data_IF_595616175088
#
_entry.id   IF_595616175088
#
_cell.length_a   1.000
_cell.length_b   1.000
_cell.length_c   1.000
_cell.angle_alpha   90.00
_cell.angle_beta   90.00
_cell.angle_gamma   90.00
#
_symmetry.space_group_name_H-M   'P 1'
#
loop_
_entity.id
_entity.type
_entity.pdbx_description
1 polymer ?
#
# COMPACT_ATOMS: atom_id res chain seq x y z
N UNK A 1 -19.45 11.04 -12.02
CA UNK A 1 -18.39 11.42 -12.57
C UNK A 1 -17.55 9.97 -12.47
N UNK A 2 -17.37 9.93 -13.85
CA UNK A 2 -16.01 8.29 -13.64
C UNK A 2 -14.59 9.17 -13.38
N UNK A 3 -13.87 8.48 -12.84
CA UNK A 3 -12.60 8.77 -11.90
C UNK A 3 -11.40 7.67 -12.78
N UNK A 4 -10.89 7.99 -13.31
CA UNK A 4 -9.65 7.38 -14.04
C UNK A 4 -8.28 7.08 -13.66
N UNK A 5 -7.69 6.17 -13.55
CA UNK A 5 -6.16 5.98 -13.24
C UNK A 5 -5.51 6.17 -14.59
N UNK A 6 -4.69 7.09 -14.81
CA UNK A 6 -3.92 7.43 -16.18
C UNK A 6 -2.04 7.37 -16.05
N UNK A 7 -1.62 7.20 -14.69
CA UNK A 7 -0.52 6.58 -14.45
C UNK A 7 -0.33 6.13 -13.15
N UNK A 8 0.20 5.04 -12.91
CA UNK A 8 1.10 4.01 -11.45
C UNK A 8 2.58 4.65 -11.89
N UNK A 9 3.07 4.38 -10.39
CA UNK A 9 4.29 4.57 -10.27
C UNK A 9 4.60 3.68 -8.96
N UNK A 10 5.60 3.37 -8.83
CA UNK A 10 5.94 2.35 -7.53
C UNK A 10 7.77 2.05 -7.01
N UNK A 11 8.25 1.86 -6.00
CA UNK A 11 9.41 2.05 -5.46
C UNK A 11 9.29 1.03 -3.82
N UNK A 12 9.30 -0.21 -4.38
CA UNK A 12 9.22 -1.74 -3.31
C UNK A 12 9.76 -2.39 -3.84
N UNK A 13 10.36 -3.47 -2.59
CA UNK A 13 10.73 -4.72 -2.25
C UNK A 13 11.03 -5.27 -3.90
N UNK A 14 9.93 -5.60 -4.65
CA UNK A 14 9.98 -6.08 -5.99
C UNK A 14 10.29 -5.58 -7.05
N UNK A 15 10.68 -4.23 -6.83
CA UNK A 15 11.59 -3.12 -7.95
C UNK A 15 11.29 -1.97 -7.18
N UNK A 16 12.20 -1.35 -8.32
CA UNK A 16 12.00 0.90 -8.31
C UNK A 16 11.36 0.91 -9.48
N UNK A 17 10.71 0.26 -10.49
CA UNK A 17 9.93 0.76 -11.29
C UNK A 17 8.92 -0.11 -11.74
N UNK A 18 7.82 0.36 -12.23
CA UNK A 18 6.55 -0.49 -12.92
C UNK A 18 6.99 -2.15 -13.95
N UNK A 19 8.21 -2.08 -14.46
CA UNK A 19 8.71 -2.52 -15.46
C UNK A 19 9.59 -3.99 -14.13
N UNK A 20 10.31 -3.77 -13.67
CA UNK A 20 10.86 -4.47 -12.59
C UNK A 20 9.73 -5.16 -11.52
N UNK A 21 8.93 -4.08 -11.09
CA UNK A 21 7.74 -5.02 -9.94
C UNK A 21 6.98 -5.63 -11.13
N UNK A 22 6.06 -5.39 -12.52
CA UNK A 22 5.48 -6.49 -13.46
C UNK A 22 6.28 -7.79 -13.56
N UNK A 23 7.08 -7.83 -13.40
CA UNK A 23 8.40 -9.20 -13.69
C UNK A 23 8.87 -10.12 -12.14
N UNK A 24 8.65 -9.03 -11.57
CA UNK A 24 8.57 -9.78 -9.93
C UNK A 24 7.26 -10.29 -9.89
N UNK A 25 6.28 -9.91 -9.71
CA UNK A 25 4.89 -10.22 -9.84
C UNK A 25 4.42 -11.61 -10.55
N UNK A 26 4.55 -11.73 -11.81
CA UNK A 26 5.17 -12.40 -12.87
C UNK A 26 5.67 -13.74 -12.61
N UNK A 27 6.54 -13.67 -12.14
CA UNK A 27 7.51 -14.84 -11.54
C UNK A 27 7.10 -15.27 -10.18
N UNK A 28 6.84 -14.64 -9.34
CA UNK A 28 6.24 -14.74 -8.13
C UNK A 28 7.72 -14.71 -7.29
N UNK A 29 8.33 -13.61 -7.34
CA UNK A 29 9.48 -13.53 -6.68
C UNK A 29 9.53 -13.07 -5.28
N UNK A 30 9.77 -13.07 -4.09
CA UNK A 30 9.64 -12.73 -3.08
C UNK A 30 10.89 -11.39 -2.52
N UNK A 31 10.42 -10.07 -2.54
CA UNK A 31 11.17 -9.45 -1.74
C UNK A 31 11.52 -9.02 -0.38
N UNK A 32 11.44 -10.41 0.22
CA UNK A 32 11.49 -10.25 1.78
C UNK A 32 13.24 -11.11 1.64
N UNK A 33 13.89 -10.47 3.09
CA UNK A 33 14.62 -10.73 3.39
C UNK A 33 15.46 -10.32 4.75
N UNK A 34 16.64 -10.10 5.17
CA UNK A 34 17.28 -10.03 6.64
C UNK A 34 17.96 -8.47 6.44
N UNK A 35 17.58 -7.92 7.32
CA UNK A 35 17.91 -6.71 7.62
C UNK A 35 18.87 -6.80 9.19
N UNK A 36 20.31 -7.06 9.54
CA UNK A 36 20.57 -7.47 10.62
C UNK A 36 20.68 -6.29 11.57
N UNK A 37 20.40 -5.15 11.37
CA UNK A 37 20.37 -3.92 12.26
C UNK A 37 19.50 -3.50 13.30
N UNK A 38 18.23 -5.03 12.23
CA UNK A 38 17.69 -5.03 13.31
C UNK A 38 17.59 -5.38 14.55
N UNK A 39 18.62 -6.82 14.49
CA UNK A 39 18.79 -7.56 15.71
C UNK A 39 19.57 -6.64 16.69
N UNK A 40 20.41 -6.00 15.94
CA UNK A 40 21.62 -4.97 16.53
C UNK A 40 20.61 -3.87 17.98
N UNK A 41 19.18 -3.51 16.94
CA UNK A 41 18.53 -2.50 17.94
C UNK A 41 17.55 -3.33 18.71
N UNK A 42 17.60 -4.69 18.98
CA UNK A 42 16.76 -5.45 19.62
C UNK A 42 15.52 -5.82 19.29
N UNK A 43 15.40 -5.73 17.86
CA UNK A 43 13.63 -6.83 17.26
C UNK A 43 14.26 -8.15 17.44
N UNK A 44 13.05 -9.26 17.53
CA UNK A 44 13.26 -9.95 18.00
C UNK A 44 13.23 -10.67 16.40
N UNK A 45 12.63 -10.20 15.37
CA UNK A 45 12.35 -10.63 14.15
C UNK A 45 13.53 -9.90 13.44
N UNK A 46 14.21 -10.16 12.28
CA UNK A 46 15.38 -9.22 11.11
C UNK A 46 14.54 -9.28 9.90
N UNK A 47 13.33 -10.08 9.86
CA UNK A 47 12.72 -9.86 8.68
C UNK A 47 12.11 -8.77 8.27
N UNK A 48 12.08 -8.36 7.07
CA UNK A 48 11.57 -7.08 6.22
C UNK A 48 11.73 -7.29 4.75
N UNK A 49 11.02 -6.51 3.96
CA UNK A 49 11.12 -6.40 2.55
C UNK A 49 12.67 -5.54 2.20
N UNK A 50 13.51 -5.81 1.82
CA UNK A 50 14.58 -5.24 1.02
C UNK A 50 14.66 -3.70 0.01
N UNK A 51 14.04 -2.96 0.33
CA UNK A 51 13.82 -1.94 -0.39
C UNK A 51 14.88 -0.98 -0.71
N UNK A 52 15.55 -0.83 -1.68
CA UNK A 52 17.10 -0.28 -2.46
C UNK A 52 16.36 1.57 -2.33
N UNK A 53 17.66 2.13 -1.29
CA UNK A 53 17.68 3.54 -1.04
C UNK A 53 17.48 4.40 -2.40
N UNK A 54 16.56 5.13 -2.70
CA UNK A 54 17.10 6.27 -4.20
C UNK A 54 18.13 7.32 -3.81
N UNK A 55 18.57 7.34 -5.09
CA UNK A 55 20.03 8.30 -5.31
C UNK A 55 19.45 9.68 -5.89
N UNK A 56 18.70 10.64 -4.89
CA UNK A 56 18.41 11.52 -5.48
C UNK A 56 19.43 13.22 -5.99
N UNK A 57 20.27 12.88 -5.63
CA UNK A 57 21.61 13.77 -5.74
C UNK A 57 21.69 14.23 -7.38
N UNK A 58 21.45 15.27 -7.67
CA UNK A 58 21.16 15.81 -8.96
C UNK A 58 19.35 15.36 -9.57
N UNK A 59 18.60 14.65 -9.20
CA UNK A 59 17.25 15.00 -9.62
C UNK A 59 16.87 15.97 -8.51
N UNK A 60 16.65 16.19 -7.06
CA UNK A 60 16.01 17.37 -6.38
C UNK A 60 17.58 18.48 -6.38
N UNK A 61 16.87 19.62 -6.29
CA UNK A 61 17.87 20.67 -4.94
C UNK A 61 18.40 19.81 -3.73
N UNK A 62 19.32 20.50 -3.36
CA UNK A 62 19.96 19.95 -2.23
C UNK A 62 19.16 20.57 -0.98
N UNK A 63 18.52 21.62 -1.05
CA UNK A 63 17.69 22.68 -0.03
C UNK A 63 16.32 21.55 0.59
N UNK A 64 15.36 20.99 -1.14
CA UNK A 64 14.49 20.25 -1.18
C UNK A 64 14.41 19.04 -0.14
N UNK A 65 15.94 17.96 -0.55
CA UNK A 65 16.45 16.91 -0.10
C UNK A 65 16.64 16.94 1.21
N UNK A 66 16.70 18.48 2.16
CA UNK A 66 17.26 18.18 3.58
C UNK A 66 15.76 18.26 4.22
N UNK A 67 14.54 18.91 3.71
CA UNK A 67 13.68 18.46 4.55
C UNK A 67 12.54 17.24 4.21
N UNK A 68 13.19 15.98 3.20
CA UNK A 68 13.21 14.58 2.89
C UNK A 68 13.10 13.89 4.11
N UNK A 69 11.99 13.28 4.26
CA UNK A 69 12.51 11.82 5.20
C UNK A 69 12.14 10.54 3.97
N UNK A 70 12.77 9.14 4.56
CA UNK A 70 12.69 8.31 3.88
C UNK A 70 11.66 7.94 2.84
N UNK A 71 10.76 8.10 3.60
CA UNK A 71 9.54 7.90 2.80
C UNK A 71 8.76 8.90 1.79
N UNK A 72 9.70 9.99 2.13
CA UNK A 72 9.27 11.06 1.19
C UNK A 72 9.90 10.65 -0.06
N UNK A 73 11.35 10.05 -0.04
CA UNK A 73 12.16 10.26 -0.97
C UNK A 73 11.86 8.96 -2.13
N UNK A 74 11.29 7.73 -1.33
CA UNK A 74 10.68 6.54 -2.30
C UNK A 74 9.52 6.91 -2.89
N UNK A 75 8.30 8.39 -2.37
CA UNK A 75 7.40 8.78 -2.90
C UNK A 75 7.48 9.80 -4.03
N UNK A 76 8.69 10.36 -4.08
CA UNK A 76 9.24 11.03 -5.04
C UNK A 76 9.35 10.18 -5.95
N UNK A 77 9.92 9.44 -5.99
CA UNK A 77 10.32 8.08 -6.97
C UNK A 77 8.92 7.81 -7.61
N UNK A 78 7.96 7.03 -7.10
CA UNK A 78 7.16 6.98 -7.64
C UNK A 78 6.00 7.65 -8.19
N UNK A 79 6.38 8.54 -7.83
CA UNK A 79 5.31 10.12 -7.70
C UNK A 79 5.89 10.59 -8.99
N UNK A 80 6.80 10.61 -9.95
CA UNK A 80 7.74 10.82 -10.72
C UNK A 80 7.21 9.99 -12.18
N UNK A 81 7.52 8.72 -11.77
CA UNK A 81 7.18 7.31 -12.52
C UNK A 81 5.50 8.00 -13.13
N UNK A 82 4.99 8.17 -12.09
CA UNK A 82 3.19 8.03 -12.17
C UNK A 82 3.24 9.17 -13.08
N UNK A 83 3.28 10.17 -12.77
CA UNK A 83 2.98 11.73 -13.31
C UNK A 83 4.07 11.57 -14.99
N UNK A 84 5.12 10.60 -15.04
CA UNK A 84 5.64 10.63 -16.68
C UNK A 84 4.93 9.61 -17.64
N UNK A 85 4.50 8.61 -16.80
CA UNK A 85 3.51 7.72 -17.42
C UNK A 85 1.47 8.41 -18.03
N UNK A 86 1.56 9.28 -16.92
CA UNK A 86 0.60 10.27 -17.16
C UNK A 86 0.69 11.40 -18.32
N UNK A 87 1.78 11.56 -18.50
CA UNK A 87 2.54 12.92 -19.53
C UNK A 87 1.56 14.10 -18.63
N UNK A 88 1.93 14.39 -17.50
CA UNK A 88 1.94 15.41 -17.00
C UNK A 88 2.85 15.68 -16.23
N UNK A 89 3.58 17.23 -15.79
CA UNK A 89 4.54 17.49 -14.77
C UNK A 89 4.11 17.70 -13.42
N UNK A 90 3.30 18.13 -13.30
CA UNK A 90 2.09 18.41 -12.21
C UNK A 90 0.74 18.52 -11.76
N UNK A 91 0.36 17.86 -11.04
CA UNK A 91 -1.05 17.28 -10.59
C UNK A 91 -2.02 19.00 -9.71
N UNK A 92 -2.98 18.51 -10.20
CA UNK A 92 -3.56 19.43 -8.91
C UNK A 92 -3.60 19.53 -7.82
N UNK A 93 -4.04 18.60 -7.37
CA UNK A 93 -3.76 18.43 -5.97
C UNK A 93 -2.98 17.45 -5.53
N UNK A 94 -2.92 17.03 -4.41
CA UNK A 94 -2.05 15.42 -3.55
C UNK A 94 -2.80 14.79 -2.38
N UNK A 95 -2.92 13.91 -2.57
CA UNK A 95 -3.40 13.10 -1.15
C UNK A 95 -2.40 11.92 -1.04
N UNK A 96 -1.93 11.40 -0.17
CA UNK A 96 -1.13 10.13 0.37
C UNK A 96 -0.94 9.57 1.63
N UNK A 97 -1.54 8.52 1.96
CA UNK A 97 -1.51 7.94 3.34
C UNK A 97 -0.15 7.64 3.62
N UNK A 98 0.14 7.84 4.92
CA UNK A 98 1.35 8.14 5.25
C UNK A 98 1.08 8.08 7.39
N UNK A 99 1.12 7.23 7.83
CA UNK A 99 0.77 7.13 9.47
C UNK A 99 1.82 7.89 10.48
N UNK A 100 3.07 7.54 10.31
CA UNK A 100 4.36 7.86 11.28
C UNK A 100 5.49 8.40 10.18
N UNK A 101 6.24 8.74 10.89
CA UNK A 101 7.72 9.25 10.71
C UNK A 101 8.55 9.44 11.93
N UNK A 102 8.83 7.84 11.87
CA UNK A 102 9.57 7.73 13.17
C UNK A 102 11.34 8.30 13.33
N UNK A 103 11.79 7.92 12.40
CA UNK A 103 13.65 8.10 12.42
C UNK A 103 13.96 9.52 12.76
N UNK A 104 13.17 10.17 12.02
CA UNK A 104 13.28 11.40 12.29
C UNK A 104 13.21 12.22 13.73
N UNK A 105 12.17 11.63 14.56
CA UNK A 105 11.96 11.74 15.61
C UNK A 105 13.06 11.24 16.84
N UNK A 106 12.97 9.92 16.78
CA UNK A 106 14.02 8.93 17.20
C UNK A 106 15.58 10.11 17.45
N UNK A 107 16.08 10.39 16.37
CA UNK A 107 16.92 10.71 15.87
C UNK A 107 17.11 12.54 16.70
N UNK A 108 16.04 13.41 16.43
CA UNK A 108 16.06 14.31 17.05
C UNK A 108 15.82 14.14 19.13
N UNK A 109 15.47 13.57 19.43
CA UNK A 109 15.55 12.84 20.37
C UNK A 109 16.52 12.43 21.22
N UNK A 110 17.33 11.85 20.39
CA UNK A 110 18.74 11.46 20.69
C UNK A 110 19.80 12.88 20.64
N UNK A 111 19.59 13.68 19.70
CA UNK A 111 20.78 14.57 19.61
C UNK A 111 19.86 15.80 20.96
N UNK A 112 18.69 15.94 21.41
CA UNK A 112 18.52 16.27 22.45
C UNK A 112 18.96 16.17 23.46
N UNK A 113 19.26 14.72 23.76
CA UNK A 113 19.69 13.87 24.52
C UNK A 113 20.82 13.85 25.10
N UNK A 114 22.07 14.10 23.73
CA UNK A 114 23.26 14.24 24.27
C UNK A 114 23.79 15.27 23.95
N UNK A 115 23.52 16.10 23.38
CA UNK A 115 24.20 18.26 23.53
C UNK A 115 23.05 18.57 24.07
N UNK A 116 21.88 18.34 24.74
CA UNK A 116 20.99 19.38 25.47
C UNK A 116 20.60 20.85 25.00
N UNK A 117 20.81 20.91 23.50
CA UNK A 117 21.03 22.20 22.89
C UNK A 117 20.22 21.88 21.72
N UNK A 118 19.30 22.51 21.27
CA UNK A 118 18.32 22.15 19.67
C UNK A 118 19.22 22.77 18.55
N UNK A 119 20.12 23.76 18.72
CA UNK A 119 21.47 24.22 17.91
C UNK A 119 21.98 23.01 17.23
N UNK A 120 22.26 21.84 17.71
CA UNK A 120 22.79 20.72 17.11
C UNK A 120 21.64 20.05 16.18
N UNK A 121 20.34 19.70 16.24
CA UNK A 121 19.23 19.81 15.58
C UNK A 121 19.48 20.39 14.00
N UNK A 122 19.57 19.42 12.37
CA UNK A 122 19.23 19.79 11.38
C UNK A 122 17.73 20.51 10.95
N UNK A 123 17.67 21.74 10.40
CA UNK A 123 16.91 22.51 10.02
C UNK A 123 15.85 21.61 9.45
N UNK A 124 16.10 20.58 8.72
CA UNK A 124 15.35 19.86 7.80
C UNK A 124 14.56 19.01 9.02
N UNK A 125 14.60 18.82 10.01
CA UNK A 125 14.10 17.35 10.78
C UNK A 125 12.73 17.82 11.33
N UNK A 126 12.30 18.88 11.15
CA UNK A 126 11.02 19.65 11.54
C UNK A 126 9.53 18.56 10.62
N UNK A 127 10.65 18.90 9.46
CA UNK A 127 9.84 18.82 8.06
C UNK A 127 10.00 17.31 7.54
N UNK A 128 11.10 16.60 8.05
CA UNK A 128 11.36 15.25 7.95
C UNK A 128 10.04 14.64 9.06
N UNK A 129 9.66 15.03 10.22
CA UNK A 129 9.57 14.04 11.64
C UNK A 129 7.65 13.98 11.16
N UNK A 130 6.92 15.38 10.53
CA UNK A 130 6.06 15.78 10.67
C UNK A 130 4.67 14.22 9.96
N UNK A 131 4.03 13.46 10.01
CA UNK A 131 3.24 12.46 9.30
C UNK A 131 2.94 12.83 7.88
N UNK A 132 2.83 14.66 7.32
CA UNK A 132 3.26 14.80 6.63
C UNK A 132 3.97 15.40 5.92
N UNK A 133 5.06 14.64 6.59
CA UNK A 133 6.55 14.54 5.13
C UNK A 133 6.22 14.58 3.79
N UNK A 134 5.45 13.61 3.24
CA UNK A 134 5.31 13.06 1.87
C UNK A 134 4.81 14.03 1.45
N UNK A 135 3.63 14.65 1.57
CA UNK A 135 2.87 15.41 0.62
C UNK A 135 3.23 16.56 0.85
N UNK A 136 3.73 17.11 1.74
CA UNK A 136 4.58 18.11 2.10
C UNK A 136 5.71 18.67 0.89
N UNK A 137 6.49 17.86 1.63
CA UNK A 137 7.45 17.61 0.28
C UNK A 137 7.01 17.45 -1.37
N UNK A 138 6.49 16.69 -1.82
CA UNK A 138 5.47 16.75 -2.98
C UNK A 138 5.27 18.16 -3.45
N UNK A 139 3.84 17.92 -2.85
CA UNK A 139 3.56 19.37 -3.15
C UNK A 139 4.15 20.84 -3.14
N UNK A 140 5.16 20.84 -2.70
CA UNK A 140 6.76 22.08 -2.93
C UNK A 140 7.39 21.73 -4.72
N UNK A 141 7.69 20.11 -4.60
CA UNK A 141 8.60 19.62 -5.80
C UNK A 141 7.83 19.75 -6.75
N UNK A 142 6.42 19.34 -7.16
CA UNK A 142 5.67 19.56 -7.96
C UNK A 142 4.87 20.60 -8.24
N UNK A 143 5.04 21.74 -7.34
CA UNK A 143 4.68 22.58 -7.21
C UNK A 143 2.97 22.85 -7.58
N UNK A 144 2.63 22.16 -6.39
CA UNK A 144 0.61 21.80 -6.44
C UNK A 144 -0.04 22.92 -5.63
N UNK A 145 -1.18 23.36 -6.42
CA UNK A 145 -1.80 24.71 -5.81
C UNK A 145 -3.20 24.47 -4.73
N UNK A 146 -3.45 22.78 -5.52
CA UNK A 146 -5.09 22.43 -4.74
C UNK A 146 -4.75 21.67 -3.55
N UNK A 147 -5.43 20.27 -3.27
CA UNK A 147 -5.67 19.92 -1.92
C UNK A 147 -4.26 19.55 -1.82
N UNK A 148 -3.51 19.59 -0.61
CA UNK A 148 -2.61 18.49 -0.23
C UNK A 148 -2.87 18.51 1.54
N UNK A 149 -2.94 16.84 1.29
CA UNK A 149 -3.84 16.49 2.38
C UNK A 149 -2.71 14.32 2.81
N UNK A 150 -2.56 14.86 3.80
CA UNK A 150 -2.42 13.54 4.55
C UNK A 150 -3.20 12.36 5.09
N UNK A 151 -3.58 11.44 4.88
CA UNK A 151 -4.40 10.07 5.36
C UNK A 151 -3.56 9.24 5.87
N UNK A 152 -3.99 9.27 7.15
CA UNK A 152 -3.63 8.16 8.32
C UNK A 152 -5.13 7.21 9.23
N UNK A 153 -4.68 6.43 8.56
CA UNK A 153 -5.62 5.40 9.10
C UNK A 153 -5.18 3.82 8.89
N UNK A 154 -3.71 3.61 9.58
CA UNK A 154 -2.99 2.55 9.54
C UNK A 154 -2.62 1.77 8.31
N UNK A 155 -2.62 0.00 8.71
CA UNK A 155 -2.89 -0.17 7.19
C UNK A 155 -3.56 0.53 5.97
N UNK A 156 -4.97 0.51 6.17
CA UNK A 156 -6.08 1.54 4.88
C UNK A 156 -5.42 2.42 4.30
N UNK A 157 -4.39 3.50 4.67
CA UNK A 157 -4.15 4.61 4.53
C UNK A 157 -3.98 4.84 3.03
N UNK A 158 -3.15 4.03 2.59
CA UNK A 158 -3.17 4.17 0.70
C UNK A 158 -4.14 3.70 0.21
N UNK A 159 -5.06 3.04 0.81
CA UNK A 159 -6.10 2.55 0.19
C UNK A 159 -7.07 3.81 0.15
N UNK A 160 -7.33 4.61 1.57
CA UNK A 160 -8.68 5.45 1.82
C UNK A 160 -8.09 6.87 0.93
N UNK A 161 -6.93 7.35 0.54
CA UNK A 161 -5.98 8.41 0.08
C UNK A 161 -6.55 7.87 -1.51
N UNK A 162 -6.61 7.17 -2.13
CA UNK A 162 -6.91 6.42 -3.52
C UNK A 162 -8.71 7.00 -3.39
N UNK A 163 -9.59 6.40 -2.47
CA UNK A 163 -10.82 6.94 -2.30
C UNK A 163 -11.25 7.87 -2.10
N UNK A 164 -10.55 9.10 -1.13
CA UNK A 164 -10.93 10.10 -1.17
C UNK A 164 -10.49 11.07 -1.81
N UNK A 165 -9.11 10.72 -3.12
CA UNK A 165 -9.02 11.81 -4.23
C UNK A 165 -10.18 11.17 -5.07
N UNK A 166 -10.70 10.35 -5.68
CA UNK A 166 -11.31 9.92 -6.56
C UNK A 166 -12.87 10.53 -6.18
N UNK A 167 -13.11 10.37 -4.55
CA UNK A 167 -14.42 11.04 -4.40
C UNK A 167 -14.50 13.02 -4.58
N UNK A 168 -13.65 13.25 -4.50
CA UNK A 168 -13.38 14.55 -4.54
C UNK A 168 -13.27 15.20 -6.01
N UNK A 169 -13.22 14.12 -6.51
CA UNK A 169 -12.40 14.34 -8.48
C UNK A 169 -13.95 14.14 -9.16
N UNK A 170 -15.02 12.71 -8.08
CA UNK A 170 -15.97 12.81 -8.32
C UNK A 170 -17.51 13.77 -7.83
N UNK A 171 -16.68 14.86 -7.10
CA UNK A 171 -17.67 15.95 -7.16
C UNK A 171 -17.36 17.18 -7.40
N UNK A 172 -15.99 17.41 -8.59
CA UNK A 172 -15.84 18.30 -8.96
C UNK A 172 -14.70 19.43 -9.09
N UNK A 173 -14.37 19.08 -7.40
CA UNK A 173 -13.55 19.64 -7.03
C UNK A 173 -12.00 20.02 -7.42
N UNK A 174 -11.89 19.15 -8.19
CA UNK A 174 -10.31 19.16 -9.03
C UNK A 174 -9.91 17.76 -10.02
N UNK A 175 -9.89 17.82 -11.27
CA UNK A 175 -9.76 16.98 -11.70
C UNK A 175 -8.20 16.61 -11.97
N UNK A 176 -7.33 16.23 -11.94
CA UNK A 176 -6.16 16.04 -11.64
C UNK A 176 -5.61 15.55 -10.32
N UNK A 177 -5.35 15.16 -9.62
CA UNK A 177 -5.36 14.35 -8.05
C UNK A 177 -4.01 13.66 -7.86
N UNK A 178 -3.01 13.33 -7.76
CA UNK A 178 -1.95 12.69 -7.54
C UNK A 178 -1.92 11.94 -5.92
N UNK A 179 -2.25 10.79 -6.06
CA UNK A 179 -2.41 9.78 -4.68
C UNK A 179 -1.62 8.97 -4.63
N UNK A 180 -1.47 8.24 -3.41
CA UNK A 180 -0.96 7.06 -2.77
C UNK A 180 -0.63 6.85 -1.57
N UNK A 181 0.27 6.07 -1.14
CA UNK A 181 0.93 5.70 -0.07
C UNK A 181 2.32 5.78 0.28
N UNK A 182 2.81 5.58 1.47
CA UNK A 182 4.67 5.44 1.44
C UNK A 182 4.70 5.06 2.95
N UNK A 183 5.78 4.44 3.28
CA UNK A 183 6.55 3.98 4.55
C UNK A 183 7.89 3.79 4.29
N UNK A 184 8.15 4.14 5.53
CA UNK A 184 9.59 4.22 5.67
C UNK A 184 9.90 2.31 6.33
N UNK A 185 11.22 1.82 6.24
CA UNK A 185 11.70 0.51 6.44
C UNK A 185 12.54 0.63 7.35
N UNK A 186 12.98 1.26 7.93
CA UNK A 186 14.32 1.46 9.30
C UNK A 186 14.13 0.86 9.95
N UNK A 187 14.82 0.51 11.02
CA UNK A 187 14.41 -0.13 12.48
C UNK A 187 13.52 0.67 13.39
N UNK A 188 13.72 2.20 12.90
CA UNK A 188 12.81 3.00 14.01
C UNK A 188 11.85 2.91 14.12
N UNK A 189 11.12 2.51 12.68
CA UNK A 189 9.86 2.82 12.38
C UNK A 189 8.73 1.67 13.35
N UNK A 190 8.94 0.18 13.38
CA UNK A 190 8.60 -0.98 13.32
C UNK A 190 9.00 -1.58 15.00
N UNK A 191 9.37 -1.24 15.70
CA UNK A 191 9.95 -1.57 17.32
C UNK A 191 8.87 -1.97 17.94
N UNK A 192 7.41 -1.07 17.60
CA UNK A 192 6.74 -1.49 18.50
C UNK A 192 5.94 -2.51 18.24
N UNK A 193 5.36 -2.62 16.56
CA UNK A 193 5.26 -4.07 16.04
C UNK A 193 5.98 -5.13 16.40
N UNK A 194 7.20 -5.22 16.58
CA UNK A 194 7.69 -6.57 17.27
C UNK A 194 7.39 -6.39 18.56
N UNK A 195 7.32 -5.60 19.25
CA UNK A 195 6.79 -5.50 21.05
C UNK A 195 5.57 -5.99 20.64
N UNK A 196 5.25 -5.94 19.79
CA UNK A 196 3.49 -6.33 19.68
C UNK A 196 3.50 -8.11 19.35
N UNK A 197 4.28 -8.30 19.10
CA UNK A 197 4.16 -9.90 18.76
C UNK A 197 3.79 -10.73 17.62
N UNK A 198 3.77 -9.60 16.77
CA UNK A 198 3.05 -9.92 15.21
C UNK A 198 3.58 -10.10 14.11
N UNK A 199 5.02 -10.06 13.95
CA UNK A 199 5.86 -10.51 13.63
C UNK A 199 6.51 -11.79 13.12
N UNK A 200 6.36 -12.67 11.61
CA UNK A 200 6.90 -13.72 11.53
C UNK A 200 8.31 -13.81 12.15
N UNK A 201 9.10 -15.28 12.89
CA UNK A 201 10.09 -15.33 12.97
C UNK A 201 10.30 -16.55 12.32
N UNK A 202 9.95 -16.98 11.07
CA UNK A 202 10.50 -17.55 10.57
C UNK A 202 11.83 -17.61 8.94
N UNK A 203 13.16 -17.11 10.02
CA UNK A 203 13.94 -16.91 9.74
C UNK A 203 15.05 -17.84 8.87
N UNK A 204 14.78 -18.73 8.55
CA UNK A 204 15.76 -20.22 8.20
C UNK A 204 15.68 -19.57 6.43
N UNK A 205 14.94 -19.54 6.12
CA UNK A 205 14.28 -19.15 4.70
C UNK A 205 13.66 -18.14 4.27
N UNK A 206 14.14 -16.60 4.68
CA UNK A 206 13.24 -15.62 4.63
C UNK A 206 12.28 -15.27 3.44
N UNK A 207 12.44 -15.87 2.45
CA UNK A 207 11.54 -15.90 0.82
C UNK A 207 10.30 -16.66 1.55
N UNK A 208 10.44 -17.62 2.26
CA UNK A 208 9.10 -18.43 2.96
C UNK A 208 8.07 -17.96 3.95
N UNK A 209 8.82 -16.18 4.46
CA UNK A 209 8.82 -15.91 5.90
C UNK A 209 7.04 -15.35 5.93
N UNK A 210 6.62 -14.71 4.58
CA UNK A 210 5.19 -14.47 4.60
C UNK A 210 4.55 -15.50 3.82
N UNK A 211 3.47 -15.91 4.27
CA UNK A 211 2.92 -17.28 3.93
C UNK A 211 1.19 -16.67 4.18
N UNK A 212 0.75 -15.67 3.58
CA UNK A 212 -0.58 -15.70 3.79
C UNK A 212 -1.83 -16.83 3.72
N UNK A 213 -2.79 -16.69 4.48
CA UNK A 213 -3.54 -17.72 4.34
C UNK A 213 -3.30 -19.34 4.53
N UNK A 214 -2.04 -19.77 4.73
CA UNK A 214 -1.11 -21.17 5.15
C UNK A 214 -1.65 -21.27 6.68
N UNK A 215 -1.88 -22.63 6.84
CA UNK A 215 -2.41 -22.90 8.47
C UNK A 215 -1.70 -22.00 9.71
N UNK A 216 0.10 -22.76 9.12
CA UNK A 216 1.24 -22.63 9.56
C UNK A 216 2.07 -20.86 9.47
N UNK A 217 1.34 -20.19 9.32
CA UNK A 217 1.59 -18.83 9.12
C UNK A 217 1.82 -18.58 11.21
N UNK A 218 2.54 -17.55 10.77
CA UNK A 218 3.16 -17.32 12.35
C UNK A 218 2.84 -15.44 12.58
N UNK A 219 3.12 -14.59 11.00
CA UNK A 219 2.92 -13.59 11.63
C UNK A 219 3.16 -12.37 9.95
N UNK A 220 2.96 -11.93 10.33
CA UNK A 220 3.21 -10.52 9.05
C UNK A 220 4.97 -10.54 8.91
N UNK A 221 5.79 -10.21 8.20
CA UNK A 221 7.08 -9.35 8.05
C UNK A 221 6.70 -8.02 7.53
N UNK A 222 7.11 -7.07 7.84
CA UNK A 222 7.21 -5.76 7.74
C UNK A 222 7.70 -4.86 6.35
N UNK A 223 7.52 -4.33 5.32
CA UNK A 223 7.73 -3.83 4.07
C UNK A 223 7.61 -2.53 4.40
N UNK A 224 8.10 -1.72 3.11
CA UNK A 224 8.07 -0.53 3.08
C UNK A 224 8.08 0.16 1.57
N UNK A 225 8.59 1.26 1.53
CA UNK A 225 8.57 1.86 0.04
C UNK A 225 7.41 2.83 -0.20
N UNK A 226 7.21 3.44 -1.47
CA UNK A 226 6.17 4.08 -2.10
C UNK A 226 5.44 3.78 -3.33
N UNK A 227 3.98 3.78 -3.86
CA UNK A 227 3.17 3.82 -4.60
C UNK A 227 2.03 5.44 -4.78
N UNK A 228 1.87 5.22 -6.28
CA UNK A 228 1.53 6.74 -6.83
C UNK A 228 0.80 6.16 -7.93
N UNK A 229 -0.77 6.83 -7.84
CA UNK A 229 -1.52 6.77 -8.84
C UNK A 229 -1.94 8.27 -8.95
N UNK A 230 -1.84 8.58 -10.43
CA UNK A 230 -2.55 9.79 -11.14
C UNK A 230 -4.33 9.66 -11.33
N UNK A 231 -4.98 9.92 -10.57
CA UNK A 231 -6.24 10.28 -10.94
C UNK A 231 -6.95 11.14 -11.70
N UNK A 232 -7.81 11.02 -12.31
CA UNK A 232 -8.07 12.36 -13.64
C UNK A 232 -9.81 11.99 -13.60
N UNK A 233 -10.70 13.04 -13.64
CA UNK A 233 -12.02 13.07 -14.30
C UNK A 233 -12.04 12.32 -15.63
N UNK A 234 -12.75 11.88 -15.84
CA UNK A 234 -12.55 11.16 -17.48
C UNK A 234 -13.09 11.79 -18.43
N UNK A 235 -13.33 13.21 -18.37
CA UNK A 235 -13.56 14.24 -19.01
C UNK A 235 -12.27 14.77 -19.54
N UNK A 236 -11.82 15.67 -18.51
CA UNK A 236 -9.93 15.59 -18.42
C UNK A 236 -8.77 14.79 -19.26
N UNK A 237 -9.19 13.60 -18.78
CA UNK A 237 -8.14 12.31 -19.24
C UNK A 237 -8.48 12.20 -20.99
N UNK A 238 -9.80 12.27 -20.75
CA UNK A 238 -10.49 12.16 -22.61
C UNK A 238 -10.21 13.18 -22.96
N UNK A 239 -10.49 14.81 -22.90
CA UNK A 239 -10.05 15.75 -23.52
C UNK A 239 -8.63 15.59 -24.26
N UNK A 240 -7.28 15.59 -22.66
CA UNK A 240 -5.96 15.69 -23.65
C UNK A 240 -5.59 14.52 -23.88
N UNK A 241 -6.42 13.50 -24.53
CA UNK A 241 -5.78 12.13 -25.07
C UNK A 241 -5.24 11.24 -24.16
N UNK A 242 -5.18 11.37 -22.61
CA UNK A 242 -4.60 10.36 -21.60
C UNK A 242 -4.90 8.37 -22.38
N UNK A 243 -3.90 8.19 -21.81
CA UNK A 243 -4.35 6.69 -22.00
C UNK A 243 -4.84 6.18 -20.84
N UNK A 244 -6.05 5.41 -20.32
CA UNK A 244 -6.64 5.12 -19.56
C UNK A 244 -6.41 3.73 -19.00
N UNK A 245 -5.65 3.89 -17.90
CA UNK A 245 -5.46 2.20 -17.40
C UNK A 245 -6.18 1.46 -16.53
N UNK A 246 -7.17 2.01 -15.67
CA UNK A 246 -8.34 1.44 -14.97
C UNK A 246 -8.91 2.84 -14.92
N UNK A 247 -10.22 2.40 -14.37
CA UNK A 247 -11.73 3.12 -13.24
C UNK A 247 -10.94 2.91 -11.69
N UNK A 248 -11.36 3.87 -11.54
CA UNK A 248 -11.96 3.37 -9.85
C UNK A 248 -13.21 3.83 -9.13
N UNK A 249 -13.81 2.58 -9.78
CA UNK A 249 -15.25 2.60 -9.94
C UNK A 249 -15.77 2.59 -8.81
N UNK A 250 -15.17 2.12 -7.54
CA UNK A 250 -16.26 1.74 -6.52
C UNK A 250 -14.96 1.64 -4.90
N UNK A 251 -15.60 2.60 -3.52
CA UNK A 251 -14.45 2.66 -2.47
C UNK A 251 -15.18 3.00 -1.69
N UNK A 252 -15.34 1.41 -0.92
CA UNK A 252 -16.01 1.12 0.49
C UNK A 252 -15.39 1.64 1.48
N UNK A 253 -15.76 1.77 2.80
CA UNK A 253 -15.11 2.10 4.36
C UNK A 253 -15.70 1.91 5.12
N UNK A 254 -15.42 1.84 6.19
CA UNK A 254 -16.04 0.97 7.75
C UNK A 254 -15.28 0.92 8.83
N UNK A 255 -15.77 0.45 10.04
CA UNK A 255 -15.04 0.50 11.04
C UNK A 255 -15.98 -0.56 12.00
N UNK A 256 -14.86 -1.12 12.99
CA UNK A 256 -14.95 -1.97 13.23
C UNK A 256 -16.18 -2.25 14.44
N UNK A 257 -16.56 -0.67 15.03
CA UNK A 257 -17.49 -0.49 15.78
C UNK A 257 -17.11 -1.03 17.07
N UNK A 258 -15.59 -1.15 17.70
CA UNK A 258 -15.35 -1.45 18.82
C UNK A 258 -14.14 -2.73 18.87
N UNK A 259 -13.94 -3.22 20.10
CA UNK A 259 -12.79 -4.74 20.14
C UNK A 259 -11.77 -3.84 20.33
N UNK A 260 -11.14 -4.90 20.37
CA UNK A 260 -9.33 -4.67 20.26
C UNK A 260 -9.01 -4.26 19.69
N UNK A 261 -8.38 -2.95 19.39
CA UNK A 261 -7.30 -2.44 18.36
C UNK A 261 -6.66 -3.43 17.22
N UNK A 262 -6.16 -4.29 17.64
CA UNK A 262 -5.27 -5.15 16.55
C UNK A 262 -6.07 -6.38 16.31
N UNK A 263 -7.76 -6.25 16.71
CA UNK A 263 -8.34 -7.88 16.33
C UNK A 263 -9.20 -7.12 14.86
N UNK A 264 -9.27 -7.88 13.86
CA UNK A 264 -9.98 -7.60 13.15
C UNK A 264 -11.32 -8.13 13.13
N UNK A 265 -12.15 -7.42 12.44
CA UNK A 265 -14.17 -8.09 12.50
C UNK A 265 -14.35 -8.65 11.15
N UNK A 266 -15.10 -9.92 11.14
CA UNK A 266 -15.89 -10.19 9.95
C UNK A 266 -16.53 -9.16 9.10
N UNK A 267 -17.60 -9.55 10.31
CA UNK A 267 -18.34 -7.57 9.91
C UNK A 267 -17.90 -6.52 9.22
N UNK A 268 -17.35 -5.90 9.90
CA UNK A 268 -16.64 -5.01 9.11
C UNK A 268 -15.96 -4.99 8.16
N UNK A 269 -15.40 -6.22 7.89
CA UNK A 269 -14.63 -6.54 6.28
C UNK A 269 -15.90 -6.64 5.40
N UNK A 270 -16.61 -7.19 5.89
CA UNK A 270 -17.69 -7.45 5.15
C UNK A 270 -18.50 -6.36 4.41
N UNK A 271 -18.71 -5.51 5.58
CA UNK A 271 -19.40 -4.46 5.40
C UNK A 271 -18.84 -3.70 4.81
N UNK A 272 -17.47 -2.94 4.52
CA UNK A 272 -16.30 -2.50 3.71
C UNK A 272 -16.55 -2.82 1.80
N UNK A 273 -15.80 -4.42 1.84
CA UNK A 273 -16.47 -4.91 0.55
C UNK A 273 -18.05 -4.71 0.06
N UNK A 274 -18.92 -4.85 0.41
CA UNK A 274 -20.05 -4.91 0.28
C UNK A 274 -20.39 -3.19 -0.06
N UNK A 275 -20.04 -2.11 0.69
CA UNK A 275 -20.03 -0.79 0.24
C UNK A 275 -19.27 -0.49 -0.95
N UNK A 276 -18.09 -1.08 -1.10
CA UNK A 276 -17.38 -0.89 -2.14
C UNK A 276 -18.14 -1.06 -3.14
N UNK A 277 -18.74 -2.57 -3.43
CA UNK A 277 -19.56 -2.73 -4.60
C UNK A 277 -20.33 -2.02 -4.80
N UNK A 278 -21.65 -1.71 -3.87
CA UNK A 278 -22.70 -0.72 -3.82
C UNK A 278 -22.27 0.11 -4.03
N UNK A 279 -20.91 0.85 -4.32
CA UNK A 279 -20.73 2.29 -4.93
C UNK A 279 -19.89 2.25 -6.44
N UNK A 280 -19.46 1.01 -7.01
CA UNK A 280 -19.43 0.49 -8.15
C UNK A 280 -20.50 0.40 -9.47
N UNK A 281 -21.92 -0.27 -8.23
CA UNK A 281 -23.10 -0.45 -8.90
C UNK A 281 -22.66 -2.13 -9.39
N UNK A 282 -22.43 -3.13 -9.02
CA UNK A 282 -21.84 -3.79 -9.10
C UNK A 282 -22.07 -5.33 -8.30
N UNK A 283 -22.64 -6.48 -8.53
CA UNK A 283 -22.28 -7.33 -7.64
C UNK A 283 -21.11 -8.42 -7.53
N UNK A 284 -20.93 -9.20 -6.22
CA UNK A 284 -19.48 -10.19 -6.12
C UNK A 284 -19.44 -11.23 -6.66
N UNK A 285 -20.21 -11.69 -8.22
CA UNK A 285 -20.10 -12.39 -8.95
C UNK A 285 -19.32 -11.67 -10.38
N UNK A 286 -19.22 -10.65 -10.32
CA UNK A 286 -18.67 -9.78 -11.44
C UNK A 286 -17.30 -9.62 -11.22
N UNK A 287 -16.69 -10.04 -9.93
CA UNK A 287 -15.48 -9.89 -9.10
C UNK A 287 -14.86 -11.32 -10.23
N UNK A 288 -13.59 -10.39 -11.12
CA UNK A 288 -12.41 -11.23 -11.29
C UNK A 288 -11.40 -11.70 -10.56
N UNK A 289 -10.98 -11.20 -9.42
CA UNK A 289 -9.73 -10.94 -8.65
C UNK A 289 -10.09 -9.91 -7.64
N UNK A 290 -9.55 -10.77 -6.39
CA UNK A 290 -9.73 -10.16 -5.30
C UNK A 290 -7.71 -10.01 -4.84
N UNK A 291 -7.72 -9.28 -4.72
CA UNK A 291 -6.07 -8.65 -4.04
C UNK A 291 -6.50 -8.52 -2.13
N UNK A 292 -6.40 -9.27 -1.65
CA UNK A 292 -6.11 -10.16 -0.30
C UNK A 292 -5.30 -8.79 0.46
N UNK A 293 -6.18 -8.74 1.93
CA UNK A 293 -5.41 -7.89 2.70
C UNK A 293 -4.55 -8.77 3.41
N UNK A 294 -4.83 -9.92 3.64
CA UNK A 294 -4.36 -11.19 4.48
C UNK A 294 -2.39 -10.94 4.40
N UNK A 295 -2.28 -10.83 5.80
CA UNK A 295 -0.32 -10.67 6.37
C UNK A 295 0.29 -11.17 6.57
N UNK A 296 -0.55 -12.87 6.88
CA UNK A 296 0.23 -13.80 7.61
C UNK A 296 -0.16 -14.08 8.91
N UNK A 297 -1.09 -13.33 9.36
CA UNK A 297 -1.18 -13.00 10.58
C UNK A 297 -1.96 -14.23 10.74
N UNK A 298 -2.05 -14.90 12.21
CA UNK A 298 -3.37 -15.89 12.45
C UNK A 298 -4.82 -15.68 12.33
N UNK A 299 -5.04 -14.84 12.94
CA UNK A 299 -6.35 -14.25 13.31
C UNK A 299 -7.01 -13.18 11.92
N UNK A 300 -5.89 -12.56 11.53
CA UNK A 300 -6.21 -11.33 10.60
C UNK A 300 -6.41 -12.70 8.83
N UNK A 301 -6.00 -12.95 8.90
CA UNK A 301 -6.13 -13.73 7.77
C UNK A 301 -7.15 -14.89 7.56
N UNK A 302 -7.84 -15.72 8.85
CA UNK A 302 -8.83 -15.86 9.47
C UNK A 302 -10.06 -15.57 9.30
N UNK A 303 -9.91 -14.02 9.88
CA UNK A 303 -11.21 -13.42 9.59
C UNK A 303 -11.60 -13.11 8.09
N UNK A 304 -10.63 -12.45 7.75
CA UNK A 304 -11.07 -12.03 6.21
C UNK A 304 -11.22 -13.19 5.05
N UNK A 305 -10.75 -14.26 5.60
CA UNK A 305 -11.11 -15.87 5.00
C UNK A 305 -12.79 -16.06 4.64
N UNK A 306 -13.41 -15.65 6.18
CA UNK A 306 -14.75 -16.22 6.96
C UNK A 306 -15.53 -14.61 6.17
N UNK A 307 -14.81 -13.39 5.86
CA UNK A 307 -15.69 -12.55 5.15
C UNK A 307 -15.23 -12.70 3.64
N UNK A 308 -14.78 -12.99 2.68
CA UNK A 308 -14.79 -13.30 1.86
C UNK A 308 -15.79 -14.36 1.47
N UNK A 309 -15.71 -15.51 1.87
CA UNK A 309 -16.45 -16.77 1.52
C UNK A 309 -17.76 -16.26 1.75
N UNK A 310 -17.70 -15.56 3.10
CA UNK A 310 -20.06 -15.17 2.80
C UNK A 310 -20.00 -14.24 1.91
N UNK A 311 -19.28 -13.27 1.72
CA UNK A 311 -19.37 -12.22 0.58
C UNK A 311 -19.54 -12.97 -0.88
N UNK A 312 -18.63 -14.11 -1.62
CA UNK A 312 -18.89 -14.95 -2.65
C UNK A 312 -19.72 -16.39 -2.58
N UNK A 313 -19.97 -16.62 -1.41
CA UNK A 313 -21.21 -17.47 -1.44
C UNK A 313 -21.12 -18.71 -2.58
N UNK A 314 -19.71 -19.22 -2.86
CA UNK A 314 -19.52 -20.10 -3.87
C UNK A 314 -19.07 -19.43 -5.42
N UNK A 315 -19.47 -18.12 -5.54
CA UNK A 315 -18.64 -17.53 -6.71
C UNK A 315 -17.54 -17.71 -6.48
N UNK A 316 -16.70 -17.66 -8.10
CA UNK A 316 -15.20 -18.00 -7.73
C UNK A 316 -14.31 -16.89 -8.60
N UNK A 317 -14.35 -15.91 -7.83
CA UNK A 317 -12.69 -14.93 -7.94
C UNK A 317 -12.29 -15.75 -7.53
N UNK A 318 -11.06 -15.34 -8.02
CA UNK A 318 -9.34 -15.87 -8.12
C UNK A 318 -9.10 -14.32 -6.71
N UNK A 319 -7.95 -15.38 -5.65
CA UNK A 319 -7.95 -14.12 -4.38
C UNK A 319 -6.26 -14.96 -4.99
N UNK A 320 -5.89 -13.48 -3.99
CA UNK A 320 -4.05 -13.75 -3.80
C UNK A 320 -3.46 -12.81 -3.24
N UNK A 321 -2.83 -12.85 -2.18
CA UNK A 321 -2.22 -11.74 -1.28
C UNK A 321 -1.01 -11.57 -1.79
N UNK A 322 -0.75 -10.37 -2.28
CA UNK A 322 0.29 -9.87 -3.17
C UNK A 322 1.30 -9.62 -1.56
N UNK A 323 0.98 -10.01 -0.55
CA UNK A 323 2.11 -9.42 0.65
C UNK A 323 2.44 -11.02 0.86
N UNK A 324 2.71 -12.31 0.57
CA UNK A 324 3.22 -13.26 0.07
C UNK A 324 4.64 -13.02 -0.41
N UNK A 325 4.77 -11.56 -1.32
CA UNK A 325 6.17 -11.55 -2.13
C UNK A 325 6.77 -9.98 -1.39
N UNK A 326 5.67 -9.54 -0.89
CA UNK A 326 6.11 -8.32 -0.46
C UNK A 326 6.34 -7.95 1.34
N UNK A 327 6.00 -8.95 1.77
CA UNK A 327 5.40 -8.63 3.07
C UNK A 327 4.59 -7.59 3.48
N UNK A 328 4.32 -6.73 4.44
CA UNK A 328 3.03 -5.96 4.85
C UNK A 328 4.19 -4.96 5.15
N UNK A 329 3.51 -3.97 3.50
CA UNK A 329 3.92 -2.48 3.27
C UNK A 329 3.59 -1.42 4.24
N UNK A 330 2.54 -1.86 5.35
CA UNK A 330 1.97 -1.01 6.27
C UNK A 330 0.99 0.30 5.76
N UNK A 331 1.25 1.60 6.11
CA UNK A 331 0.59 2.75 4.81
C UNK A 331 0.54 3.06 3.75
N UNK A 332 1.71 2.13 3.11
CA UNK A 332 1.65 1.96 1.75
C UNK A 332 0.89 0.72 1.13
N UNK A 333 0.44 -0.18 1.69
CA UNK A 333 -0.32 -1.28 1.39
C UNK A 333 -1.25 -0.82 0.46
N UNK A 334 -1.91 -0.31 0.19
CA UNK A 334 -3.30 -0.06 -0.20
C UNK A 334 -3.26 0.66 -1.66
N UNK A 335 -1.87 1.23 -1.42
CA UNK A 335 -1.94 2.01 -2.63
C UNK A 335 -0.82 0.93 -3.51
N UNK A 336 -0.13 0.41 -2.86
CA UNK A 336 0.71 -0.75 -3.85
C UNK A 336 -0.32 -1.35 -4.51
N UNK A 337 -1.07 -1.97 -3.85
CA UNK A 337 -1.95 -3.44 -4.05
C UNK A 337 -2.79 -2.55 -5.46
N UNK A 338 -3.11 -1.50 -5.29
CA UNK A 338 -4.25 -1.03 -6.10
C UNK A 338 -2.91 -1.32 -7.62
N UNK A 339 -1.75 -0.80 -7.21
CA UNK A 339 -0.84 -0.33 -8.51
C UNK A 339 -0.49 -1.86 -8.99
N UNK A 340 -0.37 -3.00 -8.20
CA UNK A 340 -0.06 -4.09 -8.75
C UNK A 340 -0.97 -4.68 -9.46
N UNK A 341 -2.79 -4.77 -8.63
CA UNK A 341 -3.40 -5.12 -9.48
C UNK A 341 -3.61 -4.83 -10.62
N UNK A 342 -3.50 -2.73 -11.02
CA UNK A 342 -3.72 -2.15 -11.85
C UNK A 342 -2.92 -3.28 -13.35
N UNK A 343 -1.72 -3.85 -12.69
CA UNK A 343 -0.04 -4.12 -13.70
C UNK A 343 -1.17 -5.65 -13.82
N UNK A 344 -1.48 -5.97 -13.25
CA UNK A 344 -2.22 -7.48 -13.49
C UNK A 344 -3.27 -7.16 -14.12
N UNK A 345 -4.30 -6.42 -14.24
CA UNK A 345 -5.39 -5.90 -15.44
C UNK A 345 -4.60 -5.74 -16.76
N UNK A 346 -3.65 -5.25 -16.89
CA UNK A 346 -3.04 -4.51 -17.93
C UNK A 346 -2.06 -5.59 -18.78
N UNK A 347 -1.86 -6.60 -17.46
CA UNK A 347 -0.92 -7.44 -18.34
C UNK A 347 -1.78 -8.58 -18.60
N UNK A 348 -2.84 -9.02 -18.19
CA UNK A 348 -3.88 -10.48 -18.50
C UNK A 348 -2.77 -11.30 -17.45
N UNK A 349 -2.87 -11.44 -16.47
CA UNK A 349 -2.56 -12.36 -15.17
C UNK A 349 -2.59 -11.80 -13.81
N UNK A 350 -3.21 -12.77 -13.14
CA UNK A 350 -2.96 -12.85 -11.32
C UNK A 350 -1.43 -13.09 -10.96
N UNK A 351 -0.55 -12.74 -10.22
CA UNK A 351 0.19 -12.77 -9.36
C UNK A 351 -0.19 -14.06 -8.54
N UNK A 352 0.87 -14.79 -7.97
CA UNK A 352 0.54 -15.60 -7.67
C UNK A 352 0.13 -15.47 -5.58
N UNK A 353 -0.30 -16.12 -4.98
CA UNK A 353 0.30 -16.44 -3.50
C UNK A 353 0.91 -17.24 -3.13
N UNK A 354 2.23 -16.63 -2.95
CA UNK A 354 3.56 -17.72 -2.49
C UNK A 354 3.80 -17.86 -1.28
N UNK A 355 4.28 -19.28 -1.03
CA UNK A 355 4.38 -19.71 0.17
C UNK A 355 3.19 -20.51 0.67
N UNK A 356 1.82 -20.61 -0.17
CA UNK A 356 0.75 -21.37 0.55
C UNK A 356 0.67 -22.94 0.20
N UNK A 357 1.14 -23.78 1.79
CA UNK A 357 1.24 -25.26 1.17
C UNK A 357 -0.08 -25.99 2.27
N UNK A 358 -0.12 -25.33 2.90
CA UNK A 358 -1.57 -26.16 3.48
C UNK A 358 -2.66 -25.19 4.12
N UNK A 359 -3.74 -24.78 3.14
CA UNK A 359 -4.35 -23.75 3.24
C UNK A 359 -5.09 -24.31 4.68
N UNK A 360 -5.71 -23.21 5.66
CA UNK A 360 -6.91 -23.57 6.70
C UNK A 360 -7.80 -24.37 6.38
N UNK A 361 -8.76 -23.97 7.35
CA UNK A 361 -10.36 -24.49 6.72
C UNK A 361 -10.86 -23.43 5.95
N UNK A 362 -10.96 -22.39 6.58
CA UNK A 362 -11.44 -21.15 5.84
C UNK A 362 -11.04 -20.58 4.54
N UNK A 363 -9.91 -20.77 4.55
CA UNK A 363 -8.72 -20.78 3.53
C UNK A 363 -9.07 -21.57 2.33
N UNK A 364 -9.14 -22.98 2.54
CA UNK A 364 -9.25 -24.10 1.75
C UNK A 364 -11.01 -24.08 1.03
N UNK A 365 -11.59 -23.29 1.20
CA UNK A 365 -13.19 -22.97 0.54
C UNK A 365 -12.64 -22.31 -0.34
N UNK A 366 -11.74 -21.32 -0.13
CA UNK A 366 -11.43 -20.51 -1.43
C UNK A 366 -10.59 -20.85 -2.60
N UNK A 367 -10.63 -19.81 -3.74
CA UNK A 367 -9.80 -20.41 -5.05
C UNK A 367 -8.62 -19.77 -4.75
N UNK A 368 -8.04 -19.90 -4.14
CA UNK A 368 -6.52 -19.31 -4.20
C UNK A 368 -5.58 -19.08 -5.43
N UNK A 369 -4.98 -18.41 -5.84
CA UNK A 369 -3.88 -18.71 -7.16
C UNK A 369 -2.41 -18.98 -6.29
N UNK A 370 -2.00 -20.21 -6.55
CA UNK A 370 -1.03 -20.58 -5.53
C UNK A 370 0.47 -20.31 -6.79
N UNK A 371 -0.26 -20.59 -8.50
CA UNK A 371 0.92 -20.11 -9.57
C UNK A 371 0.28 -19.08 -10.13
N UNK A 372 1.26 -17.96 -11.03
CA UNK A 372 0.49 -17.42 -11.95
C UNK A 372 -0.08 -17.68 -13.18
N UNK A 373 -1.32 -17.09 -13.20
CA UNK A 373 -2.46 -16.93 -14.38
C UNK A 373 -2.51 -16.39 -14.94
N UNK A 374 -2.50 -16.56 -16.31
CA UNK A 374 -2.62 -15.83 -17.56
C UNK A 374 -4.06 -16.02 -18.08
N UNK A 375 -4.28 -15.08 -17.24
CA UNK A 375 -6.35 -14.94 -17.58
C UNK A 375 -6.34 -13.18 -17.82
N UNK A 376 -7.19 -13.00 -18.17
CA UNK A 376 -8.07 -11.36 -17.94
C UNK A 376 -8.61 -11.61 -16.61
N UNK A 377 -8.06 -9.82 -16.16
CA UNK A 377 -8.96 -9.46 -15.23
C UNK A 377 -9.18 -8.09 -15.51
N UNK A 378 -10.68 -8.02 -15.36
CA UNK A 378 -11.01 -6.70 -15.25
C UNK A 378 -11.79 -6.13 -14.51
N UNK A 379 -12.06 -6.84 -13.39
CA UNK A 379 -12.81 -6.38 -12.12
C UNK A 379 -11.96 -6.87 -11.38
N UNK A 380 -11.13 -5.44 -10.44
CA UNK A 380 -10.55 -6.33 -9.12
C UNK A 380 -11.33 -5.73 -7.94
N UNK A 381 -11.76 -6.25 -6.83
CA UNK A 381 -11.95 -6.10 -5.56
C UNK A 381 -10.50 -5.84 -5.04
N UNK A 382 -9.88 -4.83 -4.25
CA UNK A 382 -8.28 -4.43 -3.42
C UNK A 382 -8.91 -4.59 -1.60
N UNK A 383 -8.48 -5.02 -0.63
CA UNK A 383 -8.70 -4.71 0.53
C UNK A 383 -8.10 -4.52 1.29
N UNK A 384 -7.98 -3.50 2.35
CA UNK A 384 -7.10 -3.21 3.13
C UNK A 384 -7.71 -2.58 4.66
N UNK A 385 -7.46 -3.52 5.83
CA UNK A 385 -7.76 -3.71 7.21
C UNK A 385 -7.25 -2.85 8.24
N UNK A 386 -6.87 -1.84 8.34
CA UNK A 386 -6.35 -1.39 9.60
C UNK A 386 -6.36 -1.67 11.17
N UNK A 387 -5.46 -1.58 11.62
CA UNK A 387 -5.64 -1.34 13.27
C UNK A 387 -5.93 -0.17 13.56
N UNK A 388 -7.11 -0.55 14.92
CA UNK A 388 -8.24 0.44 15.11
C UNK A 388 -9.47 0.03 14.34
N UNK A 389 -9.55 -0.49 13.75
CA UNK A 389 -10.40 -1.00 12.82
C UNK A 389 -11.10 -0.22 12.11
N UNK A 390 -10.26 0.35 11.06
CA UNK A 390 -10.28 1.43 9.65
C UNK A 390 -10.19 0.10 8.88
N UNK A 391 -10.89 0.23 7.87
CA UNK A 391 -11.12 -0.86 7.23
C UNK A 391 -11.66 0.00 5.35
N UNK A 392 -10.87 0.04 4.30
CA UNK A 392 -11.14 0.25 3.10
C UNK A 392 -11.40 -0.56 1.96
N UNK A 393 -11.34 -0.65 0.56
CA UNK A 393 -12.23 -1.41 -0.12
C UNK A 393 -11.79 -0.62 -1.34
N UNK A 394 -11.53 -0.92 -1.91
CA UNK A 394 -11.41 -0.40 -3.85
C UNK A 394 -12.11 -1.39 -5.17
N UNK A 395 -12.84 -0.89 -5.47
CA UNK A 395 -13.40 -2.03 -6.89
C UNK A 395 -12.59 -0.88 -7.90
N UNK A 396 -11.57 -1.34 -8.77
CA UNK A 396 -10.53 -0.97 -10.13
C UNK A 396 -11.42 -1.64 -10.86
N UNK A 397 -11.62 -1.04 -12.17
CA UNK A 397 -12.42 -1.88 -13.57
C UNK A 397 -11.96 -1.83 -14.51
N UNK A 398 -11.47 -2.31 -15.42
CA UNK A 398 -10.67 -2.30 -16.77
C UNK A 398 -11.65 -1.38 -17.93
#
# INVERSE_FOLDING_TARGET
>A
MKVVVTGIGIWSCLGTNINEVTQSLKTGKSGIGIDISRLDYGYHSPLTGIVERPQLKGLIDRRMRAGMSEQAEYAYMASREALAMAGLSSPDGIIFGNDTSAKAMVEAHEVMKTHCDSEFMGAGNIFQSMTSTVTMNLSNIFQVKGINLTVSSACASGSHAIGIAATLIRQGLQDVILCGGAQEVNMYAMSSFDALGVFSHQIEDPHKASCPFDRDRQGLVPSGGAAALVLESYAHATKRGATILAEVAGYGFSSNGGGKLSTPSCEGSLLVMQRALDDAHITADQIDYVNAHATGTPQGDLVEAQALNQLFCGHKAWISSTKSMTGHECWMAGASEAVYSIIMMQGGFIAPNINLKNPDEESAKMRIATSTLEVPVDIVLSNSFGFGGTNSALVLRR
#
